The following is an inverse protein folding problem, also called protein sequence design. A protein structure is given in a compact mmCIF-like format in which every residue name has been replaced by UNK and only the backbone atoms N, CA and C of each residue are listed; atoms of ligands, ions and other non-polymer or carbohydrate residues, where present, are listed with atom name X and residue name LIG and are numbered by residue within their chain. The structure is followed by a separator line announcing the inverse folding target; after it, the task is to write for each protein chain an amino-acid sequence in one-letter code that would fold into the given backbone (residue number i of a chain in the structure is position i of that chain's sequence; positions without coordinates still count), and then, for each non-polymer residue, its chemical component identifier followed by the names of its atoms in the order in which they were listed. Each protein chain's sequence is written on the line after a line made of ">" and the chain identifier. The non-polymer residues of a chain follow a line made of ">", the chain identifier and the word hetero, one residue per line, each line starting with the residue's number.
data_IF_860881726613
#
_entry.id   IF_860881726613
#
_cell.length_a   1.000
_cell.length_b   1.000
_cell.length_c   1.000
_cell.angle_alpha   90.00
_cell.angle_beta   90.00
_cell.angle_gamma   90.00
#
_symmetry.space_group_name_H-M   'P 1'
#
loop_
_entity.id
_entity.type
_entity.pdbx_description
1 polymer ?
#
# COMPACT_ATOMS: atom_id res chain seq x y z
N UNK A 1 -5.77 -36.19 20.88
CA UNK A 1 -4.05 -35.20 20.60
C UNK A 1 -4.02 -33.72 20.06
N UNK A 2 -4.48 -32.58 20.64
CA UNK A 2 -4.73 -31.03 19.75
C UNK A 2 -3.71 -30.62 18.37
N UNK A 3 -4.11 -30.98 17.13
CA UNK A 3 -3.78 -30.54 16.40
C UNK A 3 -3.44 -28.93 16.35
N UNK A 4 -1.97 -28.85 16.65
CA UNK A 4 -1.76 -27.23 16.80
C UNK A 4 -2.13 -26.45 15.17
N UNK A 5 -2.29 -25.89 15.45
CA UNK A 5 -2.77 -24.66 13.99
C UNK A 5 -1.03 -25.01 13.16
N UNK A 6 -1.11 -24.73 11.89
CA UNK A 6 0.42 -24.82 10.98
C UNK A 6 1.01 -23.61 11.35
N UNK A 7 0.00 -22.27 11.41
CA UNK A 7 0.30 -20.96 11.69
C UNK A 7 0.97 -20.80 13.39
N UNK A 8 0.92 -22.21 14.57
CA UNK A 8 1.37 -22.12 15.68
C UNK A 8 2.85 -21.85 15.70
N UNK A 9 3.52 -22.34 14.60
CA UNK A 9 5.25 -22.41 14.80
C UNK A 9 5.75 -21.04 14.07
N UNK A 10 5.02 -20.12 13.92
CA UNK A 10 5.64 -19.04 13.47
C UNK A 10 5.57 -17.91 15.11
N UNK A 11 4.45 -18.77 15.73
CA UNK A 11 4.38 -17.65 16.55
C UNK A 11 5.65 -17.54 17.33
N UNK A 12 5.95 -16.01 17.61
CA UNK A 12 7.19 -15.59 18.62
C UNK A 12 6.69 -15.07 20.05
N UNK A 13 7.48 -15.96 20.91
CA UNK A 13 7.49 -15.66 22.50
C UNK A 13 7.27 -14.34 22.42
N UNK A 14 6.50 -13.30 23.46
CA UNK A 14 6.58 -12.27 23.58
C UNK A 14 8.04 -11.62 23.86
N UNK A 15 8.57 -12.43 24.75
CA UNK A 15 10.16 -12.18 25.35
C UNK A 15 11.15 -12.11 24.35
N UNK A 16 10.75 -12.64 22.97
CA UNK A 16 11.83 -12.77 21.99
C UNK A 16 11.80 -12.10 21.17
N UNK A 17 10.25 -11.03 20.99
CA UNK A 17 9.96 -10.05 19.86
C UNK A 17 11.05 -8.95 20.20
N UNK A 18 11.84 -8.41 19.00
CA UNK A 18 12.80 -7.55 18.92
C UNK A 18 11.95 -6.40 17.96
N UNK A 19 11.30 -5.31 18.89
CA UNK A 19 10.50 -4.63 17.61
C UNK A 19 11.58 -3.82 16.62
N UNK A 20 12.63 -3.08 17.22
CA UNK A 20 13.63 -2.51 16.58
C UNK A 20 14.06 -3.05 15.19
N UNK A 21 14.86 -4.88 15.57
CA UNK A 21 15.19 -5.40 14.91
C UNK A 21 13.91 -5.85 13.47
N UNK A 22 12.68 -5.80 14.08
CA UNK A 22 11.58 -5.93 12.84
C UNK A 22 11.45 -4.77 12.51
N UNK A 23 11.30 -3.66 13.27
CA UNK A 23 10.98 -2.49 12.36
C UNK A 23 12.18 -2.17 11.28
N UNK A 24 13.60 -2.38 11.57
CA UNK A 24 15.30 -1.58 10.99
C UNK A 24 14.75 -3.01 9.68
N UNK A 25 14.57 -4.19 9.47
CA UNK A 25 14.59 -5.06 8.59
C UNK A 25 13.55 -4.55 7.53
N UNK A 26 12.32 -4.31 7.89
CA UNK A 26 11.10 -4.25 7.47
C UNK A 26 11.92 -2.76 6.45
N UNK A 27 12.04 -1.52 7.36
CA UNK A 27 12.19 -0.46 6.52
C UNK A 27 13.43 -0.53 5.82
N UNK A 28 14.37 -1.41 5.55
CA UNK A 28 15.34 -1.54 4.96
C UNK A 28 14.80 -2.19 3.62
N UNK A 29 14.23 -3.09 3.26
CA UNK A 29 13.13 -3.62 1.75
C UNK A 29 12.36 -2.17 1.55
N UNK A 30 11.91 -1.51 2.24
CA UNK A 30 10.82 -0.51 1.99
C UNK A 30 12.27 0.94 1.67
N UNK A 31 12.86 1.07 1.83
CA UNK A 31 14.03 2.24 1.59
C UNK A 31 14.90 1.80 0.18
N UNK A 32 14.49 0.62 0.19
CA UNK A 32 15.18 0.15 -1.38
C UNK A 32 14.28 0.21 -2.35
N UNK A 33 13.07 -0.67 -2.14
CA UNK A 33 12.62 -0.20 -2.95
C UNK A 33 11.79 1.06 -3.45
N UNK A 34 11.58 2.32 -2.40
CA UNK A 34 11.62 3.11 -2.65
C UNK A 34 12.62 4.22 -3.57
N UNK A 35 13.69 3.83 -3.09
CA UNK A 35 14.99 4.47 -4.36
C UNK A 35 15.10 4.13 -5.33
N UNK A 36 14.86 2.56 -5.39
CA UNK A 36 14.87 1.76 -7.13
C UNK A 36 13.86 2.38 -7.66
N UNK A 37 12.45 2.51 -7.25
CA UNK A 37 11.35 2.62 -8.05
C UNK A 37 11.48 4.62 -8.18
N UNK A 38 11.78 5.20 -7.71
CA UNK A 38 12.21 6.59 -7.70
C UNK A 38 13.07 6.71 -9.05
N UNK A 39 14.03 5.89 -9.06
CA UNK A 39 15.36 5.90 -9.99
C UNK A 39 14.85 5.23 -11.50
N UNK A 40 14.27 4.36 -10.77
CA UNK A 40 13.49 3.98 -12.42
C UNK A 40 12.63 4.43 -13.24
N UNK A 41 11.62 5.01 -12.35
CA UNK A 41 10.90 6.34 -12.87
C UNK A 41 11.43 6.90 -14.49
N UNK A 42 12.43 7.26 -14.00
CA UNK A 42 12.87 8.17 -15.39
C UNK A 42 13.54 7.09 -16.26
N UNK A 43 13.33 5.85 -15.99
CA UNK A 43 13.62 5.13 -17.56
C UNK A 43 12.48 4.09 -17.60
N UNK A 44 11.37 4.77 -17.66
CA UNK A 44 10.17 3.93 -17.15
C UNK A 44 10.29 2.56 -19.01
N UNK A 45 10.50 3.05 -19.86
CA UNK A 45 10.46 2.26 -21.22
C UNK A 45 12.00 1.04 -20.81
N UNK A 46 12.95 1.38 -20.41
CA UNK A 46 13.78 0.49 -20.13
C UNK A 46 13.54 -0.54 -19.12
N UNK A 47 12.99 0.01 -18.07
CA UNK A 47 12.49 -0.73 -16.77
C UNK A 47 11.94 -1.52 -17.43
N UNK A 48 10.89 -1.16 -18.24
CA UNK A 48 9.44 -2.21 -18.29
C UNK A 48 10.44 -3.25 -19.26
N UNK A 49 11.17 -2.81 -20.48
CA UNK A 49 11.93 -4.14 -20.80
C UNK A 49 12.83 -4.89 -20.41
N UNK A 50 13.44 -3.88 -18.98
CA UNK A 50 13.85 -5.06 -18.16
C UNK A 50 13.16 -5.99 -17.50
N UNK A 51 12.11 -5.56 -16.90
CA UNK A 51 11.36 -6.59 -16.33
C UNK A 51 10.86 -7.86 -17.11
N UNK A 52 10.64 -7.41 -18.15
CA UNK A 52 9.75 -8.06 -19.08
C UNK A 52 10.84 -9.35 -19.68
N UNK A 53 12.55 -8.82 -19.52
CA UNK A 53 13.43 -9.91 -19.69
C UNK A 53 13.56 -10.69 -18.68
N UNK A 54 13.62 -10.00 -17.27
CA UNK A 54 13.85 -10.49 -16.13
C UNK A 54 12.74 -11.82 -15.82
N UNK A 55 11.50 -11.18 -16.40
CA UNK A 55 10.56 -12.50 -16.19
C UNK A 55 10.55 -13.92 -17.15
N UNK A 56 11.56 -13.76 -18.38
CA UNK A 56 11.58 -14.89 -18.92
C UNK A 56 12.15 -16.23 -18.50
N UNK A 57 13.19 -15.51 -17.15
CA UNK A 57 13.60 -17.10 -16.54
C UNK A 57 12.94 -17.61 -15.72
N UNK A 58 12.65 -18.65 -16.14
CA UNK A 58 11.84 -19.60 -15.38
C UNK A 58 12.18 -20.17 -13.58
N UNK A 59 12.74 -19.78 -13.56
CA UNK A 59 13.32 -19.06 -11.50
C UNK A 59 12.67 -18.20 -11.15
N UNK A 60 12.32 -17.04 -11.75
CA UNK A 60 11.79 -16.11 -11.51
C UNK A 60 10.15 -15.62 -11.08
N UNK A 61 9.97 -15.70 -10.17
CA UNK A 61 8.24 -15.61 -9.93
C UNK A 61 7.59 -14.03 -10.60
N UNK A 62 6.87 -13.77 -11.27
CA UNK A 62 6.07 -12.35 -11.78
C UNK A 62 5.23 -12.02 -10.76
N UNK A 63 4.75 -12.68 -9.35
CA UNK A 63 4.42 -12.64 -8.29
C UNK A 63 5.04 -12.19 -7.11
N UNK A 64 4.50 -11.61 -6.37
CA UNK A 64 5.22 -10.98 -4.77
C UNK A 64 4.52 -11.60 -3.90
N UNK A 65 3.55 -12.37 -4.51
CA UNK A 65 2.62 -13.24 -3.37
C UNK A 65 3.43 -14.43 -2.30
N UNK A 66 3.71 -14.37 -1.11
CA UNK A 66 4.58 -14.53 -0.29
C UNK A 66 4.61 -16.20 -0.11
N UNK A 67 3.01 -16.57 -0.72
CA UNK A 67 2.80 -18.18 -1.46
C UNK A 67 3.59 -18.89 -2.16
N UNK A 68 4.17 -17.73 -3.18
CA UNK A 68 4.75 -18.63 -4.32
C UNK A 68 6.81 -18.68 -4.12
N UNK A 69 7.00 -18.24 -2.94
CA UNK A 69 8.17 -18.36 -1.83
C UNK A 69 7.92 -19.16 -0.88
N UNK A 70 7.19 -19.21 -0.10
CA UNK A 70 7.33 -19.78 0.91
C UNK A 70 6.17 -20.34 1.61
N UNK A 71 5.90 -21.70 1.22
CA UNK A 71 4.89 -22.05 1.62
C UNK A 71 4.22 -22.51 3.02
N UNK A 72 2.90 -22.52 3.44
CA UNK A 72 2.39 -22.40 5.19
C UNK A 72 3.14 -23.61 5.77
N UNK A 73 3.69 -23.58 7.17
CA UNK A 73 4.38 -24.57 7.14
C UNK A 73 5.83 -24.98 6.81
N UNK A 74 6.52 -23.81 6.03
CA UNK A 74 7.97 -23.83 5.91
C UNK A 74 8.68 -22.72 6.83
N UNK A 75 10.10 -22.54 7.33
CA UNK A 75 10.79 -21.61 7.60
C UNK A 75 10.65 -20.24 6.91
N UNK A 76 10.34 -19.52 6.71
CA UNK A 76 10.70 -18.16 5.91
C UNK A 76 11.83 -17.93 5.60
N UNK A 77 13.13 -18.61 6.51
CA UNK A 77 14.13 -18.34 6.40
C UNK A 77 15.35 -19.27 5.36
N UNK A 78 14.48 -19.63 5.03
CA UNK A 78 14.95 -20.15 3.02
C UNK A 78 14.60 -19.49 2.28
N UNK A 79 13.86 -18.73 2.52
CA UNK A 79 14.03 -17.18 1.25
C UNK A 79 14.56 -16.42 1.56
N UNK A 80 14.29 -16.07 3.12
CA UNK A 80 14.65 -14.38 2.96
C UNK A 80 16.65 -14.37 3.63
N UNK A 81 16.93 -15.58 3.87
CA UNK A 81 18.54 -14.98 3.99
C UNK A 81 19.07 -15.55 2.77
N UNK A 82 18.94 -15.77 1.75
CA UNK A 82 19.63 -16.16 -0.22
C UNK A 82 19.20 -14.42 -0.71
N UNK A 83 17.95 -14.58 -0.55
CA UNK A 83 17.92 -13.06 -0.67
C UNK A 83 18.65 -11.49 -0.32
N UNK A 84 18.74 -11.81 0.77
CA UNK A 84 19.09 -10.86 1.51
C UNK A 84 20.49 -10.67 0.95
N UNK A 85 21.60 -11.61 1.07
CA UNK A 85 22.72 -12.15 0.23
C UNK A 85 22.99 -11.36 -1.22
N UNK A 86 21.37 -11.89 -2.34
CA UNK A 86 21.39 -11.13 -3.16
C UNK A 86 21.42 -9.40 -3.05
N UNK A 87 20.46 -8.88 -2.17
CA UNK A 87 19.93 -7.65 -2.27
C UNK A 87 21.45 -6.76 -1.50
N UNK A 88 22.16 -7.46 -0.77
CA UNK A 88 23.85 -6.64 -0.12
C UNK A 88 24.71 -7.11 -1.59
N UNK A 89 24.71 -8.19 -2.40
CA UNK A 89 25.35 -7.91 -3.40
C UNK A 89 25.34 -6.41 -4.53
N UNK A 90 23.79 -6.49 -4.65
CA UNK A 90 23.77 -5.54 -5.15
C UNK A 90 23.80 -3.98 -4.61
N UNK A 91 24.18 -4.21 -3.09
CA UNK A 91 23.27 -2.71 -3.05
C UNK A 91 25.70 -2.14 -2.54
N UNK A 92 25.87 -0.81 -3.03
CA UNK A 92 24.88 0.26 -4.15
C UNK A 92 24.66 -0.50 -5.76
N UNK A 93 23.51 -0.21 -6.04
CA UNK A 93 23.37 -0.68 -7.54
C UNK A 93 24.24 0.27 -8.76
N UNK A 94 24.91 -0.45 -9.72
CA UNK A 94 26.00 0.14 -10.86
C UNK A 94 25.02 -0.03 -11.89
N UNK A 95 23.69 -1.06 -12.20
CA UNK A 95 23.29 -0.78 -13.36
C UNK A 95 21.61 -0.88 -13.22
N UNK A 96 21.10 -0.08 -14.31
CA UNK A 96 19.64 -0.32 -14.80
C UNK A 96 18.73 -1.62 -14.14
N UNK A 97 19.59 -2.87 -14.89
CA UNK A 97 19.44 -4.34 -14.25
C UNK A 97 19.61 -4.51 -13.21
N UNK A 98 20.86 -4.15 -12.19
CA UNK A 98 21.10 -4.25 -11.20
C UNK A 98 19.50 -3.49 -10.13
N UNK A 99 19.41 -2.62 -10.57
CA UNK A 99 18.31 -1.57 -9.70
C UNK A 99 16.74 -2.42 -9.94
N UNK A 100 16.66 -3.16 -10.93
CA UNK A 100 15.69 -3.78 -11.38
C UNK A 100 15.55 -5.39 -10.63
N UNK A 101 16.86 -5.72 -10.60
CA UNK A 101 16.70 -7.22 -10.12
C UNK A 101 16.77 -6.68 -8.69
N UNK A 102 17.30 -5.77 -7.90
CA UNK A 102 17.75 -5.28 -6.52
C UNK A 102 15.52 -4.73 -6.13
N UNK A 103 15.54 -4.04 -6.36
CA UNK A 103 13.42 -4.08 -6.59
C UNK A 103 13.07 -5.42 -6.63
N UNK A 104 13.17 -5.90 -7.37
CA UNK A 104 12.02 -7.44 -7.02
C UNK A 104 12.61 -8.71 -6.05
N UNK A 105 14.06 -7.99 -5.77
CA UNK A 105 14.09 -8.89 -4.46
C UNK A 105 13.67 -8.52 -2.83
N UNK A 106 14.34 -7.25 -3.15
CA UNK A 106 13.35 -5.97 -1.82
C UNK A 106 11.82 -6.18 -1.93
N UNK A 107 11.27 -6.15 -2.97
CA UNK A 107 9.81 -6.45 -3.07
C UNK A 107 9.08 -7.75 -2.62
N UNK A 108 9.44 -8.90 -3.25
CA UNK A 108 9.60 -10.38 -2.42
C UNK A 108 9.92 -10.87 -1.05
N UNK A 109 10.84 -10.03 -0.61
CA UNK A 109 11.08 -10.40 0.52
C UNK A 109 10.46 -9.42 1.38
N UNK A 110 10.15 -8.47 1.41
CA UNK A 110 9.03 -7.29 2.33
C UNK A 110 7.58 -8.30 2.44
N UNK A 111 7.41 -8.43 0.91
CA UNK A 111 6.01 -9.06 1.09
C UNK A 111 6.40 -10.84 2.01
N UNK A 112 7.18 -11.42 1.78
CA UNK A 112 7.48 -12.75 2.69
C UNK A 112 8.04 -12.21 4.11
N UNK A 113 8.66 -11.53 4.47
CA UNK A 113 8.81 -10.51 5.66
C UNK A 113 7.42 -10.24 6.79
N UNK A 114 6.83 -9.88 5.92
CA UNK A 114 5.61 -8.82 6.27
C UNK A 114 4.58 -9.96 6.67
N UNK A 115 4.46 -11.22 6.05
CA UNK A 115 3.81 -12.08 6.41
C UNK A 115 3.73 -13.21 7.48
N UNK A 116 5.44 -13.61 7.52
CA UNK A 116 5.91 -14.58 8.42
C UNK A 116 6.35 -13.74 9.77
N UNK A 117 6.83 -12.87 9.71
CA UNK A 117 7.46 -12.69 10.67
C UNK A 117 6.17 -11.43 11.35
N UNK A 118 5.54 -10.47 10.71
CA UNK A 118 4.44 -9.50 11.59
C UNK A 118 3.20 -10.46 11.82
N UNK A 119 2.41 -10.60 10.34
CA UNK A 119 1.53 -11.25 10.32
C UNK A 119 1.08 -12.44 11.14
N UNK A 120 1.80 -13.05 10.85
CA UNK A 120 2.08 -14.60 11.69
C UNK A 120 3.20 -14.48 13.07
N UNK A 121 3.99 -13.65 12.53
CA UNK A 121 5.14 -13.97 14.00
C UNK A 121 4.47 -13.15 15.24
N UNK A 122 3.66 -12.16 15.36
CA UNK A 122 3.45 -11.30 16.68
C UNK A 122 1.89 -11.07 16.50
N UNK A 123 1.20 -12.08 15.60
CA UNK A 123 -0.36 -11.91 15.77
C UNK A 123 -1.03 -12.03 17.10
N UNK A 124 -0.53 -12.57 17.63
CA UNK A 124 -0.79 -12.68 19.24
C UNK A 124 -0.42 -10.82 20.47
N UNK A 125 0.31 -10.44 19.75
CA UNK A 125 1.09 -9.38 20.43
C UNK A 125 0.54 -7.86 19.89
N UNK A 126 -0.67 -7.56 19.77
CA UNK A 126 -1.38 -6.38 19.52
C UNK A 126 -0.24 -4.83 19.33
N UNK A 127 -0.01 -4.63 21.24
CA UNK A 127 0.60 -3.76 20.87
C UNK A 127 2.17 -3.81 20.75
N UNK A 128 2.99 -4.93 20.59
CA UNK A 128 4.19 -4.71 19.98
C UNK A 128 4.12 -4.69 18.50
N UNK A 129 3.05 -5.59 17.73
CA UNK A 129 3.04 -4.91 16.46
C UNK A 129 2.12 -3.01 16.12
N UNK A 130 1.87 -2.47 17.12
CA UNK A 130 1.64 -1.40 17.06
C UNK A 130 3.06 -0.57 17.23
N UNK A 131 3.63 -1.15 17.86
CA UNK A 131 5.46 -0.43 18.38
C UNK A 131 5.92 -0.66 17.06
N UNK A 132 6.28 -1.73 16.22
CA UNK A 132 6.58 -2.15 14.82
C UNK A 132 6.47 -1.17 13.75
N UNK A 133 4.94 -0.76 14.04
CA UNK A 133 4.01 0.34 12.65
C UNK A 133 4.59 1.52 13.00
N UNK A 134 4.77 1.67 14.20
CA UNK A 134 5.15 3.30 14.73
C UNK A 134 6.27 3.42 14.47
N UNK A 135 7.77 2.69 14.77
CA UNK A 135 8.79 2.68 14.58
C UNK A 135 9.63 2.71 13.61
N UNK A 136 8.67 1.95 12.77
CA UNK A 136 8.90 1.77 11.21
C UNK A 136 8.36 3.20 10.59
N UNK A 137 7.44 4.16 10.90
CA UNK A 137 6.83 5.11 10.42
C UNK A 137 7.99 6.46 10.65
N UNK A 138 8.44 5.90 11.77
CA UNK A 138 9.51 7.00 12.27
C UNK A 138 10.52 7.20 11.58
N UNK A 139 11.18 5.79 10.99
CA UNK A 139 12.66 5.50 10.58
C UNK A 139 12.14 6.13 8.73
N UNK A 140 11.00 6.09 8.34
CA UNK A 140 10.59 6.15 7.05
C UNK A 140 10.30 7.80 6.96
N UNK A 141 9.66 8.55 7.94
CA UNK A 141 9.90 9.76 8.26
C UNK A 141 11.10 10.19 8.02
N UNK A 142 12.15 9.93 8.46
CA UNK A 142 13.52 10.57 8.37
C UNK A 142 14.28 10.30 7.12
N UNK A 143 13.98 8.65 6.77
CA UNK A 143 13.95 8.40 5.28
C UNK A 143 14.10 9.68 4.13
N UNK A 144 12.43 9.39 4.31
CA UNK A 144 11.85 10.62 3.39
C UNK A 144 12.47 11.89 3.43
N UNK A 145 12.68 12.39 4.78
CA UNK A 145 12.64 13.78 4.75
C UNK A 145 14.21 14.09 4.74
N UNK A 146 15.39 12.82 4.99
CA UNK A 146 16.48 13.63 4.96
C UNK A 146 17.49 13.24 3.59
N UNK A 147 17.36 11.97 3.28
CA UNK A 147 18.00 10.43 2.57
C UNK A 147 17.24 10.73 1.41
N UNK A 148 15.78 10.60 1.16
CA UNK A 148 15.49 10.27 -0.03
C UNK A 148 15.44 11.84 -0.78
N UNK A 149 14.86 13.02 0.06
CA UNK A 149 15.03 14.09 -0.64
C UNK A 149 16.40 14.59 -0.72
N UNK A 150 17.72 14.04 -0.39
CA UNK A 150 19.13 14.18 -0.95
C UNK A 150 19.21 13.36 -2.12
N UNK A 151 18.78 12.15 -2.36
CA UNK A 151 19.16 11.23 -3.18
C UNK A 151 18.08 12.21 -4.76
N UNK A 152 16.99 13.02 -4.15
CA UNK A 152 16.18 13.32 -5.58
C UNK A 152 15.52 14.83 -5.43
N UNK A 153 16.50 15.67 -5.25
CA UNK A 153 16.32 17.19 -5.63
C UNK A 153 15.14 17.42 -6.22
N UNK A 154 15.32 16.96 -7.71
CA UNK A 154 13.98 17.61 -8.20
C UNK A 154 12.24 17.45 -7.96
N UNK A 155 12.36 16.49 -7.04
CA UNK A 155 11.05 16.01 -6.24
C UNK A 155 10.44 17.71 -5.66
N UNK A 156 11.31 18.30 -4.99
CA UNK A 156 11.42 19.65 -4.28
C UNK A 156 10.98 20.81 -5.44
N UNK A 157 11.46 20.62 -5.80
CA UNK A 157 11.65 21.73 -7.38
C UNK A 157 10.28 21.25 -8.17
N UNK A 158 9.93 19.88 -8.49
CA UNK A 158 8.19 19.83 -9.12
C UNK A 158 6.91 20.37 -8.14
N UNK A 159 7.26 20.02 -6.82
CA UNK A 159 6.34 20.60 -5.76
C UNK A 159 6.71 22.43 -6.12
N UNK A 160 7.77 22.94 -6.00
CA UNK A 160 7.70 24.29 -6.17
C UNK A 160 7.66 25.18 -7.43
N UNK A 161 7.71 24.04 -8.33
CA UNK A 161 7.73 24.35 -9.70
C UNK A 161 6.74 24.27 -10.73
N UNK A 162 5.70 23.93 -9.40
CA UNK A 162 4.25 24.04 -10.68
C UNK A 162 3.43 25.32 -10.31
N UNK A 163 3.73 26.31 -11.66
CA UNK A 163 2.94 26.70 -11.88
C UNK A 163 1.42 26.15 -11.49
N UNK A 164 0.74 26.96 -11.02
CA UNK A 164 -0.81 26.25 -11.35
C UNK A 164 -0.94 26.39 -12.81
N UNK A 165 -0.86 25.21 -13.59
CA UNK A 165 -0.96 25.21 -15.27
C UNK A 165 -2.68 24.58 -15.33
N UNK A 166 -3.35 25.57 -15.34
CA UNK A 166 -4.86 25.37 -15.42
C UNK A 166 -5.08 25.70 -16.93
N UNK A 167 -4.88 24.00 -17.36
CA UNK A 167 -4.99 23.13 -18.51
C UNK A 167 -6.72 23.35 -18.91
N UNK A 168 -6.94 25.09 -19.10
CA UNK A 168 -8.34 25.44 -19.44
C UNK A 168 -8.36 24.68 -20.91
N UNK A 169 -9.05 23.62 -21.19
CA UNK A 169 -10.07 22.64 -21.74
C UNK A 169 -11.35 23.76 -21.50
N UNK A 170 -11.73 24.63 -22.19
CA UNK A 170 -13.07 25.33 -22.41
C UNK A 170 -14.15 23.92 -22.89
N UNK A 171 -14.63 23.51 -22.76
CA UNK A 171 -16.17 23.82 -22.89
C UNK A 171 -17.01 24.06 -21.23
N UNK A 172 -17.47 24.97 -21.11
CA UNK A 172 -18.25 25.38 -20.77
C UNK A 172 -19.48 25.13 -21.54
N UNK A 173 -20.43 24.48 -20.89
CA UNK A 173 -22.33 24.83 -20.98
C UNK A 173 -22.04 24.71 -19.32
N UNK A 174 -23.20 25.78 -18.83
CA UNK A 174 -23.69 26.20 -17.32
C UNK A 174 -24.44 25.31 -16.67
N UNK A 175 -24.47 24.71 -16.38
CA UNK A 175 -25.82 24.43 -15.03
C UNK A 175 -25.73 24.50 -13.88
N UNK A 176 -26.52 25.34 -12.83
CA UNK A 176 -26.01 25.51 -11.53
C UNK A 176 -26.92 24.08 -10.97
N UNK A 177 -25.97 23.42 -10.26
CA UNK A 177 -26.07 22.46 -9.67
C UNK A 177 -26.60 22.60 -8.18
N UNK A 178 -27.56 22.85 -7.27
CA UNK A 178 -27.90 23.32 -6.53
C UNK A 178 -27.03 23.64 -5.08
N UNK A 179 -26.84 24.54 -4.63
CA UNK A 179 -25.87 24.97 -3.65
C UNK A 179 -26.90 24.36 -2.58
N UNK A 180 -27.09 23.44 -1.65
CA UNK A 180 -27.25 23.03 -0.21
C UNK A 180 -26.62 23.30 0.22
N UNK A 181 -26.42 24.80 0.92
CA UNK A 181 -26.15 25.30 2.23
C UNK A 181 -26.84 24.46 2.81
N UNK A 182 -26.45 22.77 3.81
CA UNK A 182 -26.51 22.24 4.43
C UNK A 182 -25.80 21.79 5.92
N UNK A 183 -26.16 23.15 6.72
CA UNK A 183 -25.93 23.07 8.13
C UNK A 183 -25.59 21.50 8.53
N UNK A 184 -23.90 21.83 8.97
CA UNK A 184 -23.31 21.33 10.31
C UNK A 184 -23.56 19.61 10.57
N UNK A 185 -23.72 18.80 10.16
CA UNK A 185 -23.76 17.63 10.59
C UNK A 185 -23.41 16.42 9.44
N UNK A 186 -22.53 15.71 9.33
CA UNK A 186 -22.34 14.92 8.79
C UNK A 186 -22.94 13.89 8.42
N UNK A 187 -23.55 13.57 7.07
CA UNK A 187 -24.86 12.95 6.49
C UNK A 187 -23.56 11.44 6.30
N UNK A 188 -24.42 10.78 6.83
CA UNK A 188 -24.05 9.17 6.38
C UNK A 188 -24.29 8.39 5.48
N UNK A 189 -23.42 7.91 4.46
CA UNK A 189 -23.83 7.23 3.36
C UNK A 189 -24.57 5.85 3.78
N UNK A 190 -26.11 6.05 2.82
CA UNK A 190 -27.15 4.79 3.37
C UNK A 190 -26.70 3.71 2.67
N UNK A 191 -26.96 2.47 2.78
CA UNK A 191 -27.46 1.31 2.51
C UNK A 191 -27.40 1.88 0.96
N UNK A 192 -28.55 2.07 0.31
CA UNK A 192 -29.27 2.20 -0.80
C UNK A 192 -27.74 3.05 -1.72
N UNK A 193 -27.60 4.51 -1.10
CA UNK A 193 -26.08 5.13 -1.94
C UNK A 193 -24.87 4.51 -1.73
N UNK A 194 -24.79 3.56 -0.91
CA UNK A 194 -23.97 2.31 -1.38
C UNK A 194 -23.90 1.64 -2.70
N UNK A 195 -25.39 0.70 -2.70
CA UNK A 195 -25.40 -0.19 -3.71
C UNK A 195 -25.49 0.86 -4.84
N UNK A 196 -26.23 1.91 -5.10
CA UNK A 196 -26.25 2.93 -6.33
C UNK A 196 -24.42 3.48 -7.13
N UNK A 197 -23.49 3.52 -5.85
CA UNK A 197 -22.20 3.63 -5.92
C UNK A 197 -21.83 2.41 -7.02
N UNK A 198 -21.76 1.13 -5.94
CA UNK A 198 -21.46 -0.27 -6.52
C UNK A 198 -22.04 -0.82 -7.64
N UNK A 199 -23.46 -0.25 -8.20
CA UNK A 199 -24.17 -0.50 -9.39
C UNK A 199 -23.38 0.54 -10.45
N UNK A 200 -22.77 2.04 -10.47
CA UNK A 200 -22.73 2.66 -11.12
C UNK A 200 -21.26 3.38 -10.36
N UNK A 201 -19.98 2.82 -10.89
CA UNK A 201 -19.07 3.01 -9.77
C UNK A 201 -18.45 4.36 -10.50
N UNK A 202 -18.29 4.47 -11.38
CA UNK A 202 -18.16 5.82 -12.19
C UNK A 202 -18.78 7.27 -11.66
N UNK A 203 -19.89 7.00 -10.31
CA UNK A 203 -20.16 7.96 -9.76
C UNK A 203 -19.46 8.11 -8.18
N UNK A 204 -18.24 7.39 -7.94
CA UNK A 204 -17.95 7.64 -6.97
C UNK A 204 -16.69 7.91 -7.13
N UNK A 205 -16.45 8.43 -8.11
CA UNK A 205 -15.07 8.96 -8.65
C UNK A 205 -14.91 10.77 -7.92
N UNK A 206 -13.98 10.97 -7.39
CA UNK A 206 -13.89 12.65 -6.60
C UNK A 206 -15.01 13.02 -6.33
N UNK A 207 -15.55 12.07 -5.20
CA UNK A 207 -16.45 12.30 -3.94
C UNK A 207 -15.69 12.10 -2.80
N UNK A 208 -15.48 12.76 -2.07
CA UNK A 208 -14.63 12.81 -0.90
C UNK A 208 -15.54 12.18 0.55
N UNK A 209 -14.78 11.04 0.97
CA UNK A 209 -15.39 10.94 2.13
C UNK A 209 -14.81 10.53 3.39
N UNK A 210 -15.59 10.35 4.55
CA UNK A 210 -14.66 10.42 6.14
C UNK A 210 -15.34 8.94 6.67
N UNK A 211 -14.39 8.02 6.53
CA UNK A 211 -14.53 6.74 7.39
C UNK A 211 -14.39 6.83 8.73
N UNK A 212 -15.47 6.43 9.12
CA UNK A 212 -15.68 6.06 10.72
C UNK A 212 -16.41 4.85 11.23
N UNK A 213 -15.38 4.05 11.91
CA UNK A 213 -16.20 2.95 12.01
C UNK A 213 -16.57 2.64 13.14
N UNK A 214 -17.64 1.71 14.02
CA UNK A 214 -18.33 1.84 14.59
C UNK A 214 -17.57 1.79 15.89
N UNK A 215 -17.18 1.92 16.54
CA UNK A 215 -16.05 1.75 17.83
C UNK A 215 -16.43 0.20 18.70
N UNK A 216 -16.25 -1.17 18.64
CA UNK A 216 -16.57 -2.01 18.49
C UNK A 216 -16.55 -2.33 20.18
N UNK A 217 -17.50 -2.50 21.28
CA UNK A 217 -17.52 -2.92 22.67
C UNK A 217 -16.29 -3.74 22.81
N UNK A 218 -15.26 -3.35 22.84
CA UNK A 218 -14.01 -4.39 22.70
C UNK A 218 -12.59 -3.65 22.43
N UNK A 219 -12.02 -3.65 23.68
CA UNK A 219 -10.66 -3.03 23.81
C UNK A 219 -9.78 -3.24 22.34
N UNK A 220 -10.06 -1.94 21.57
CA UNK A 220 -9.00 -1.74 20.51
C UNK A 220 -8.85 -0.37 20.58
N UNK A 221 -8.34 0.42 20.84
CA UNK A 221 -8.26 2.01 20.33
C UNK A 221 -7.63 1.80 19.44
N UNK A 222 -7.81 1.34 18.06
CA UNK A 222 -6.44 1.44 16.97
C UNK A 222 -6.97 3.17 16.18
N UNK A 223 -6.70 4.59 16.43
CA UNK A 223 -6.52 5.32 16.68
C UNK A 223 -6.22 5.63 14.65
N UNK A 224 -6.56 4.27 13.99
CA UNK A 224 -5.96 4.48 12.96
C UNK A 224 -6.50 3.99 11.45
N UNK A 225 -7.97 4.15 11.45
CA UNK A 225 -8.60 3.79 10.31
C UNK A 225 -9.59 4.97 9.80
N UNK A 226 -9.92 6.05 11.24
CA UNK A 226 -10.41 6.83 10.68
C UNK A 226 -10.21 7.86 9.39
N UNK A 227 -10.31 8.08 8.36
CA UNK A 227 -9.82 9.41 7.60
C UNK A 227 -10.27 9.85 6.44
N UNK A 228 -10.39 10.57 5.60
CA UNK A 228 -10.72 11.25 4.43
C UNK A 228 -10.25 10.25 3.28
N UNK A 229 -11.19 9.84 2.43
CA UNK A 229 -10.68 9.24 1.60
C UNK A 229 -11.53 9.51 0.50
N UNK A 230 -11.08 9.33 -0.73
CA UNK A 230 -11.63 9.55 -2.18
C UNK A 230 -11.32 8.21 -3.47
N UNK A 231 -12.25 8.06 -4.32
CA UNK A 231 -11.73 7.15 -5.11
C UNK A 231 -11.39 8.02 -6.54
N UNK A 232 -9.77 7.85 -6.83
CA UNK A 232 -9.73 8.73 -7.77
C UNK A 232 -9.60 7.93 -9.03
N UNK A 233 -9.93 6.78 -9.13
CA UNK A 233 -10.38 6.09 -10.69
C UNK A 233 -10.59 4.70 -10.03
N UNK A 234 -11.59 4.63 -11.48
CA UNK A 234 -12.26 3.15 -11.37
C UNK A 234 -11.82 2.52 -12.97
N UNK A 235 -10.95 1.41 -13.14
CA UNK A 235 -10.43 1.32 -13.82
C UNK A 235 -11.70 -0.40 -14.29
N UNK A 236 -12.72 -0.17 -15.38
CA UNK A 236 -13.71 -1.52 -15.78
C UNK A 236 -12.86 -2.38 -16.77
N UNK A 237 -12.69 -3.88 -16.41
CA UNK A 237 -12.02 -4.99 -17.29
C UNK A 237 -12.98 -5.91 -17.65
N UNK A 238 -12.64 -6.49 -18.79
CA UNK A 238 -13.66 -7.88 -18.57
C UNK A 238 -12.81 -9.18 -18.21
N UNK A 239 -13.08 -9.60 -16.75
CA UNK A 239 -12.37 -10.82 -16.20
C UNK A 239 -12.98 -11.85 -16.96
N UNK A 240 -12.32 -13.24 -16.30
CA UNK A 240 -13.29 -14.44 -16.81
C UNK A 240 -14.76 -14.84 -15.99
N UNK A 241 -14.98 -14.33 -14.84
CA UNK A 241 -16.10 -14.34 -14.37
C UNK A 241 -17.07 -13.41 -14.63
N UNK A 242 -16.75 -12.00 -15.77
CA UNK A 242 -17.99 -11.05 -15.54
C UNK A 242 -16.82 -9.72 -16.24
N UNK A 243 -17.71 -8.92 -15.32
CA UNK A 243 -17.15 -7.17 -15.30
C UNK A 243 -16.29 -7.25 -14.03
N UNK A 244 -15.25 -6.82 -14.27
CA UNK A 244 -14.22 -6.63 -12.69
C UNK A 244 -13.97 -4.76 -12.72
N UNK A 245 -14.05 -4.15 -11.43
CA UNK A 245 -13.85 -2.98 -11.43
C UNK A 245 -12.80 -3.24 -10.22
N UNK A 246 -11.70 -2.48 -10.52
CA UNK A 246 -10.29 -2.19 -10.08
C UNK A 246 -10.34 -0.49 -9.56
N UNK A 247 -10.43 -0.31 -8.51
CA UNK A 247 -10.29 0.77 -8.37
C UNK A 247 -9.03 1.29 -7.56
N UNK A 248 -8.79 2.60 -7.75
CA UNK A 248 -7.48 3.27 -6.86
C UNK A 248 -8.07 4.41 -5.87
N UNK A 249 -7.57 3.93 -4.51
CA UNK A 249 -8.35 4.94 -3.36
C UNK A 249 -7.57 5.98 -2.96
N UNK A 250 -7.40 6.89 -2.78
CA UNK A 250 -6.74 7.94 -2.27
C UNK A 250 -7.23 7.97 -0.60
N UNK A 251 -6.25 7.47 0.50
CA UNK A 251 -6.54 7.21 1.67
C UNK A 251 -5.26 8.53 2.69
N UNK A 252 -6.29 9.30 3.12
CA UNK A 252 -5.37 10.49 3.63
C UNK A 252 -3.97 9.88 4.79
N UNK A 253 -5.00 8.69 5.36
CA UNK A 253 -3.55 8.32 6.33
C UNK A 253 -2.82 7.70 5.80
N UNK A 254 -2.29 7.62 4.42
CA UNK A 254 -1.36 7.17 3.17
C UNK A 254 -0.95 8.01 3.19
N UNK A 255 -0.86 9.46 3.12
CA UNK A 255 -0.15 10.63 2.65
C UNK A 255 -0.76 10.37 1.14
N UNK A 256 -2.21 10.36 0.38
CA UNK A 256 -2.56 10.44 -0.90
C UNK A 256 -2.24 9.91 -1.58
N UNK A 257 -1.05 8.90 -1.76
CA UNK A 257 -1.28 7.30 -3.24
C UNK A 257 -1.97 6.75 -3.04
N UNK A 258 -2.31 6.66 -4.32
CA UNK A 258 -3.65 5.89 -4.66
C UNK A 258 -2.95 4.23 -4.33
N UNK A 259 -4.28 3.86 -3.65
CA UNK A 259 -4.34 2.30 -3.57
C UNK A 259 -4.81 1.32 -3.88
N UNK A 260 -4.96 0.37 -4.53
CA UNK A 260 -5.30 -0.45 -5.55
C UNK A 260 -6.37 -0.91 -4.94
N UNK A 261 -7.73 -1.24 -4.79
CA UNK A 261 -8.98 -1.95 -4.05
C UNK A 261 -9.10 -2.43 -4.88
N UNK A 262 -10.11 -3.64 -4.35
CA UNK A 262 -11.21 -4.76 -5.04
C UNK A 262 -12.65 -3.96 -4.37
N UNK A 263 -13.52 -4.45 -5.25
CA UNK A 263 -15.39 -4.04 -4.86
C UNK A 263 -15.71 -4.15 -3.47
N UNK A 264 -15.09 -5.40 -3.20
CA UNK A 264 -15.90 -5.73 -1.44
C UNK A 264 -14.78 -4.48 -0.28
N UNK A 265 -13.65 -4.33 -0.65
CA UNK A 265 -13.11 -3.06 -0.03
C UNK A 265 -13.38 -1.47 0.25
N UNK A 266 -14.07 -1.17 -0.99
CA UNK A 266 -14.38 0.27 -1.35
C UNK A 266 -15.76 0.05 -0.79
N UNK A 267 -17.02 -1.26 -0.55
CA UNK A 267 -17.86 -1.18 -0.10
C UNK A 267 -17.88 -1.85 1.03
N UNK A 268 -17.14 -2.01 1.73
CA UNK A 268 -16.86 -1.74 3.42
C UNK A 268 -16.16 -0.27 3.55
N UNK A 269 -15.64 0.67 3.38
CA UNK A 269 -15.38 1.93 3.25
C UNK A 269 -16.76 2.95 3.51
N UNK A 270 -17.49 2.40 2.30
CA UNK A 270 -18.88 3.43 1.97
C UNK A 270 -19.83 3.19 3.61
N UNK A 271 -19.75 1.82 3.46
CA UNK A 271 -20.77 1.74 4.59
C UNK A 271 -20.76 2.00 6.24
N UNK A 272 -19.36 2.44 5.86
CA UNK A 272 -19.08 3.44 7.60
C UNK A 272 -18.46 4.87 7.38
N UNK A 273 -18.97 5.60 6.40
CA UNK A 273 -18.51 6.72 6.11
C UNK A 273 -19.66 7.84 5.89
N UNK A 274 -19.03 8.74 6.53
CA UNK A 274 -20.00 10.08 6.00
C UNK A 274 -19.58 11.15 4.54
N UNK A 275 -20.21 11.68 4.06
CA UNK A 275 -19.69 12.89 3.30
C UNK A 275 -19.24 13.65 3.70
N UNK A 276 -17.82 13.92 3.06
CA UNK A 276 -16.79 15.16 3.45
C UNK A 276 -17.61 16.59 3.10
N UNK A 277 -17.80 17.46 4.10
CA UNK A 277 -18.07 18.72 3.61
C UNK A 277 -17.26 19.80 3.08
#
# INVERSE_FOLDING_TARGET
>A
MSSQHPLDMYKVPRELVDVEAIAQELTRYLKITAEDTQYLSYHATERDRLIAELYKHPDLKPSVAPSQFVQVGQDPSVHLIPVNAEIDRLTPPKTLEERVARLHYAAAALMVFNQFKIVYGIAHHHDLEMQVVRRKREIMDEFYDGEFVRMFPQLEQRASDSPATTTQARLQVPTPGPSTHHSGVPKLVSSDEVEQFMHNPSTLVGIQFVHSPPHGEGEDEGEGDSGAWEVASCTVRKGDKGVEHDYHVLLAAFGGDPLPMDEAEVRYLLQYSTFAT
#
